data_IF_603669366643
#
_entry.id   IF_603669366643
#
_cell.length_a   1.000
_cell.length_b   1.000
_cell.length_c   1.000
_cell.angle_alpha   90.00
_cell.angle_beta   90.00
_cell.angle_gamma   90.00
#
_symmetry.space_group_name_H-M   'P 1'
#
loop_
_entity.id
_entity.type
_entity.pdbx_description
1 polymer ?
#
# COMPACT_ATOMS: atom_id res chain seq x y z
N UNK A 1 -26.77 5.78 1.75
CA UNK A 1 -25.45 6.51 1.09
C UNK A 1 -24.68 5.77 0.90
N UNK A 2 -24.31 5.10 -0.16
CA UNK A 2 -23.14 3.96 -0.61
C UNK A 2 -21.30 5.02 -0.07
N UNK A 3 -20.97 4.36 1.11
CA UNK A 3 -19.97 4.74 0.90
C UNK A 3 -19.16 3.75 -0.19
N UNK A 4 -18.78 4.81 -0.94
CA UNK A 4 -18.00 4.43 -2.71
C UNK A 4 -16.62 4.35 -2.01
N UNK A 5 -15.87 3.01 -1.62
CA UNK A 5 -14.74 2.87 -1.49
C UNK A 5 -13.96 3.19 -2.49
N UNK A 6 -13.09 4.09 -2.23
CA UNK A 6 -12.29 4.61 -3.50
C UNK A 6 -11.23 3.67 -3.01
N UNK A 7 -11.01 2.67 -3.92
CA UNK A 7 -9.98 2.20 -3.94
C UNK A 7 -8.69 2.60 -4.82
N UNK A 8 -7.29 3.30 -4.28
CA UNK A 8 -6.52 3.48 -5.40
C UNK A 8 -5.84 2.42 -5.91
N UNK A 9 -5.62 2.57 -7.20
CA UNK A 9 -4.75 1.59 -8.13
C UNK A 9 -3.18 1.92 -8.01
N UNK A 10 -2.37 1.00 -7.31
CA UNK A 10 -1.10 0.50 -7.34
C UNK A 10 -0.61 0.74 -9.17
N UNK A 11 0.96 1.31 -9.09
CA UNK A 11 1.67 1.22 -10.22
C UNK A 11 2.76 0.09 -10.08
N UNK A 12 3.04 -0.65 -10.75
CA UNK A 12 4.42 -1.69 -10.84
C UNK A 12 5.13 -0.79 -10.73
N UNK A 13 6.57 -0.81 -9.42
CA UNK A 13 7.40 -1.02 -9.93
C UNK A 13 8.94 -1.24 -10.39
N UNK A 14 9.61 -0.71 -11.40
CA UNK A 14 10.45 -1.50 -12.12
C UNK A 14 11.28 -2.33 -11.36
N UNK A 15 12.00 -3.90 -12.37
CA UNK A 15 12.56 -4.19 -11.73
C UNK A 15 13.88 -4.11 -11.31
N UNK A 16 14.65 -2.95 -12.00
CA UNK A 16 15.60 -1.95 -11.43
C UNK A 16 15.62 -1.12 -10.65
N UNK A 17 14.65 -0.61 -10.08
CA UNK A 17 14.67 0.32 -8.92
C UNK A 17 14.04 -0.37 -7.80
N UNK A 18 13.26 -1.61 -7.93
CA UNK A 18 13.19 -3.12 -6.92
C UNK A 18 14.43 -2.75 -5.99
N UNK A 19 15.59 -3.23 -6.54
CA UNK A 19 17.23 -3.17 -5.85
C UNK A 19 17.45 -1.99 -5.05
N UNK A 20 16.82 -0.58 -5.46
CA UNK A 20 16.90 0.08 -4.32
C UNK A 20 16.25 0.57 -3.63
N UNK A 21 15.03 -0.16 -3.47
CA UNK A 21 14.36 0.05 -2.03
C UNK A 21 14.75 -0.08 -0.95
N UNK A 22 14.34 1.32 -0.13
CA UNK A 22 15.07 1.17 1.39
C UNK A 22 13.76 0.38 2.07
N UNK A 23 13.98 -1.10 2.48
CA UNK A 23 13.56 -1.83 3.71
C UNK A 23 12.77 -1.20 4.68
N UNK A 24 13.87 -0.67 5.02
CA UNK A 24 12.90 0.53 6.43
C UNK A 24 12.15 1.78 6.29
N UNK A 25 12.09 1.75 5.03
CA UNK A 25 10.39 2.26 4.53
C UNK A 25 9.43 2.06 3.99
N UNK A 26 9.49 0.50 3.92
CA UNK A 26 8.50 0.03 3.43
C UNK A 26 7.02 -0.04 3.56
N UNK A 27 6.05 0.15 2.78
CA UNK A 27 4.63 -0.11 3.07
C UNK A 27 4.35 -1.53 2.65
N UNK A 28 3.50 -1.89 3.52
CA UNK A 28 3.20 -3.39 3.38
C UNK A 28 1.03 -3.18 2.85
N UNK A 29 0.79 -3.92 2.07
CA UNK A 29 -0.28 -4.02 1.70
C UNK A 29 -1.25 -5.33 2.56
N UNK A 30 -1.54 -5.12 3.57
CA UNK A 30 -2.48 -6.24 4.84
C UNK A 30 -3.69 -6.22 4.16
N UNK A 31 -3.94 -7.48 4.16
CA UNK A 31 -5.18 -8.01 3.77
C UNK A 31 -6.59 -7.70 4.18
N UNK A 32 -6.56 -7.21 5.59
CA UNK A 32 -7.41 -6.41 6.33
C UNK A 32 -7.05 -5.36 6.85
N UNK A 33 -7.83 -4.36 7.54
CA UNK A 33 -7.25 -3.07 8.37
C UNK A 33 -7.04 -3.49 9.40
N UNK A 34 -5.60 -2.86 9.98
CA UNK A 34 -5.42 -3.64 11.88
C UNK A 34 -6.79 -3.10 12.35
N UNK A 35 -6.62 -3.99 13.07
CA UNK A 35 -7.73 -4.09 14.19
C UNK A 35 -7.55 -2.78 15.25
N UNK A 36 -6.59 -1.89 15.39
CA UNK A 36 -6.14 -0.81 16.13
C UNK A 36 -5.40 0.13 15.54
N UNK A 37 -6.21 1.47 14.75
CA UNK A 37 -5.06 2.23 14.38
C UNK A 37 -5.01 3.27 15.24
N UNK A 38 -3.73 3.64 15.33
CA UNK A 38 -3.42 4.55 15.64
C UNK A 38 -3.30 6.00 15.12
N UNK A 39 -3.42 6.76 16.27
CA UNK A 39 -3.97 8.00 15.93
C UNK A 39 -3.17 8.76 14.98
N UNK A 40 -3.81 9.31 13.71
CA UNK A 40 -2.92 9.58 12.32
C UNK A 40 -2.38 9.27 11.51
N UNK A 41 -2.53 7.68 11.92
CA UNK A 41 -3.15 6.45 10.68
C UNK A 41 -4.06 6.93 9.87
N UNK A 42 -5.12 6.49 10.32
CA UNK A 42 -6.15 6.66 9.45
C UNK A 42 -6.19 7.51 8.50
N UNK A 43 -5.54 8.88 8.64
CA UNK A 43 -5.10 9.99 7.37
C UNK A 43 -4.95 9.64 6.12
N UNK A 44 -3.72 8.50 6.36
CA UNK A 44 -2.75 8.45 5.27
C UNK A 44 -3.27 6.76 5.41
N UNK A 45 -4.10 6.26 5.47
CA UNK A 45 -4.34 4.73 5.32
C UNK A 45 -5.79 4.66 4.12
N UNK A 46 -5.67 3.74 3.36
CA UNK A 46 -6.64 3.60 2.73
C UNK A 46 -6.73 2.24 2.08
N UNK A 47 -7.71 1.94 1.02
CA UNK A 47 -8.09 0.48 0.31
C UNK A 47 -6.73 0.79 -0.89
N UNK A 48 -5.54 -0.15 -1.60
CA UNK A 48 -5.32 0.18 -2.64
C UNK A 48 -5.09 -1.44 -3.11
N UNK A 49 -4.82 -0.82 -4.31
CA UNK A 49 -5.03 -2.32 -5.47
C UNK A 49 -3.94 -3.15 -6.01
N UNK A 50 -2.81 -4.05 -5.63
CA UNK A 50 -2.40 -4.77 -6.04
C UNK A 50 -2.37 -4.48 -7.71
N UNK A 51 -1.00 -3.80 -8.56
CA UNK A 51 -1.34 -3.84 -10.18
C UNK A 51 -0.94 -5.30 -10.60
N UNK A 52 0.06 -5.94 -9.30
CA UNK A 52 0.63 -7.39 -10.17
C UNK A 52 -0.22 -8.60 -10.44
N UNK A 53 -1.22 -8.78 -9.26
CA UNK A 53 -2.05 -9.64 -8.77
C UNK A 53 -3.46 -9.51 -8.67
N UNK A 54 -3.90 -8.20 -9.19
CA UNK A 54 -5.39 -7.53 -8.61
C UNK A 54 -5.93 -7.57 -7.09
N UNK A 55 -5.15 -7.99 -5.56
CA UNK A 55 -5.30 -7.70 -4.60
C UNK A 55 -5.63 -6.43 -3.45
N UNK A 56 -6.92 -6.54 -3.64
CA UNK A 56 -7.07 -5.14 -2.77
C UNK A 56 -6.90 -5.42 -1.60
N UNK A 57 -6.08 -4.45 -0.51
CA UNK A 57 -5.85 -4.24 0.70
C UNK A 57 -5.87 -3.30 1.33
N UNK A 58 -5.77 -2.84 2.47
CA UNK A 58 -5.37 -2.15 3.45
C UNK A 58 -3.93 -1.40 3.16
N UNK A 59 -3.44 -0.23 3.10
CA UNK A 59 -2.59 0.08 3.34
C UNK A 59 -2.37 1.40 3.75
N UNK A 60 -1.20 1.61 4.88
CA UNK A 60 -0.65 2.25 5.75
C UNK A 60 0.10 3.73 4.81
N UNK A 61 0.20 5.04 5.40
CA UNK A 61 1.25 5.80 5.24
C UNK A 61 1.32 6.30 3.26
N UNK A 62 -0.16 5.83 3.01
CA UNK A 62 -0.78 6.45 1.43
C UNK A 62 -0.16 7.90 1.77
N UNK A 63 0.34 8.65 0.66
CA UNK A 63 0.63 10.31 0.49
C UNK A 63 1.25 11.05 1.59
N UNK A 64 2.28 9.50 2.51
CA UNK A 64 3.48 10.33 3.49
C UNK A 64 4.92 10.71 2.68
N UNK A 65 5.59 11.14 3.56
CA UNK A 65 7.05 11.27 2.89
C UNK A 65 7.67 10.01 3.83
N UNK A 66 6.81 9.57 4.43
CA UNK A 66 7.25 7.97 4.77
C UNK A 66 7.33 6.24 4.07
N UNK A 67 6.61 6.43 3.22
CA UNK A 67 6.61 5.18 2.48
C UNK A 67 5.77 5.50 1.06
N UNK A 68 6.98 5.47 0.03
CA UNK A 68 7.11 5.60 -1.73
C UNK A 68 7.02 4.22 -2.48
N UNK A 69 7.41 3.01 -1.35
CA UNK A 69 6.91 1.83 -2.20
C UNK A 69 6.30 0.63 -0.85
N UNK A 70 6.10 -0.05 -1.57
CA UNK A 70 4.71 -0.75 -0.93
C UNK A 70 4.86 -1.83 -1.74
N UNK A 71 5.26 -3.25 -0.42
CA UNK A 71 5.13 -4.40 -1.15
C UNK A 71 3.58 -5.42 -0.66
N UNK A 72 3.54 -5.99 -2.07
CA UNK A 72 2.15 -6.76 -1.68
C UNK A 72 2.08 -7.78 -0.75
N UNK A 73 1.33 -7.83 0.41
CA UNK A 73 1.71 -9.10 1.36
C UNK A 73 1.22 -10.27 0.13
N UNK A 74 0.11 -10.30 -0.72
CA UNK A 74 -0.05 -11.56 -1.33
C UNK A 74 0.70 -12.01 -2.10
N UNK A 75 1.40 -11.33 -3.50
CA UNK A 75 2.07 -11.75 -4.19
C UNK A 75 3.38 -11.36 -4.17
N UNK A 76 4.29 -10.85 -3.07
CA UNK A 76 5.66 -10.50 -2.67
C UNK A 76 5.35 -9.38 -3.36
N UNK A 77 4.88 -8.90 -4.28
CA UNK A 77 5.14 -7.74 -6.04
C UNK A 77 5.42 -6.01 -5.11
N UNK A 78 6.48 -5.43 -5.81
CA UNK A 78 6.97 -3.99 -4.79
C UNK A 78 6.11 -3.30 -5.75
N UNK A 79 5.36 -1.83 -5.74
CA UNK A 79 4.40 -1.10 -6.58
C UNK A 79 4.38 0.15 -5.66
N UNK A 80 3.94 1.18 -6.49
CA UNK A 80 3.80 2.66 -5.91
C UNK A 80 1.96 2.67 -6.01
N UNK A 81 1.56 3.46 -4.55
CA UNK A 81 0.25 4.21 -4.50
C UNK A 81 0.64 5.40 -3.52
#
# INVERSE_FOLDING_TARGET
>A
MSNELSIKRGTKTDPADVAKIDKSKLGILLAKPPQTETEGQAMYSGYTQCPWCGHVGWTVGLDTNYYVDIVCGACGGYFRA
#
